data_IF_601594501892
#
_entry.id   IF_601594501892
#
_cell.length_a   1.000
_cell.length_b   1.000
_cell.length_c   1.000
_cell.angle_alpha   90.00
_cell.angle_beta   90.00
_cell.angle_gamma   90.00
#
_symmetry.space_group_name_H-M   'P 1'
#
loop_
_entity.id
_entity.type
_entity.pdbx_description
1 polymer ?
#
# COMPACT_ATOMS: atom_id res chain seq x y z
N UNK A 1 24.25 4.33 14.69
CA UNK A 1 23.85 3.63 13.96
C UNK A 1 22.82 4.67 12.90
N UNK A 2 23.14 4.98 11.67
CA UNK A 2 21.68 5.50 10.96
C UNK A 2 20.71 4.38 10.68
N UNK A 3 19.47 4.66 11.70
CA UNK A 3 18.39 3.48 11.17
C UNK A 3 18.02 3.98 10.06
N UNK A 4 17.49 3.08 8.93
CA UNK A 4 16.65 3.69 7.89
C UNK A 4 15.74 3.41 7.96
N UNK A 5 14.81 4.49 8.12
CA UNK A 5 13.28 4.98 8.31
C UNK A 5 12.30 3.89 6.89
N UNK A 6 12.11 2.69 6.91
CA UNK A 6 11.33 2.24 6.11
C UNK A 6 9.99 2.94 5.95
N UNK A 7 9.06 2.83 4.97
CA UNK A 7 7.89 3.17 4.48
C UNK A 7 7.33 2.11 5.24
N UNK A 8 5.87 2.69 5.79
CA UNK A 8 4.64 2.05 6.43
C UNK A 8 4.42 0.77 6.58
N UNK A 9 4.48 0.41 4.67
CA UNK A 9 3.85 -0.49 3.83
C UNK A 9 4.87 -1.39 4.12
N UNK A 10 6.10 -1.05 3.56
CA UNK A 10 7.12 -2.05 3.84
C UNK A 10 7.34 -2.74 5.15
N UNK A 11 7.27 -1.93 6.32
CA UNK A 11 7.49 -2.73 8.02
C UNK A 11 5.64 -3.00 8.24
N UNK A 12 4.82 -3.25 7.49
CA UNK A 12 3.81 -4.05 7.11
C UNK A 12 3.94 -5.48 6.50
N UNK A 13 4.42 -5.30 5.59
CA UNK A 13 4.57 -6.29 4.77
C UNK A 13 4.94 -7.41 5.41
N UNK A 14 6.63 -6.93 6.01
CA UNK A 14 7.59 -7.67 6.69
C UNK A 14 6.96 -8.30 7.65
N UNK A 15 6.17 -7.75 8.58
CA UNK A 15 5.46 -8.29 9.60
C UNK A 15 3.78 -9.27 9.22
N UNK A 16 3.88 -8.72 8.17
CA UNK A 16 2.49 -10.21 8.15
C UNK A 16 2.66 -10.75 7.15
N UNK A 17 3.57 -10.76 6.11
CA UNK A 17 3.45 -11.13 5.06
C UNK A 17 2.84 -11.51 3.83
N UNK A 18 1.69 -10.33 4.06
CA UNK A 18 0.26 -10.43 3.08
C UNK A 18 0.56 -8.85 2.75
N UNK A 19 -0.15 -8.68 1.78
CA UNK A 19 -0.49 -7.57 0.38
C UNK A 19 -1.43 -7.22 -0.29
N UNK A 20 -2.11 -6.09 -0.85
CA UNK A 20 -2.77 -6.20 -1.98
C UNK A 20 -2.07 -5.29 -2.57
N UNK A 21 -2.17 -5.61 -3.87
CA UNK A 21 -2.15 -5.16 -4.86
C UNK A 21 -3.34 -4.14 -5.79
N UNK A 22 -3.25 -3.07 -6.33
CA UNK A 22 -5.12 -2.64 -6.77
C UNK A 22 -4.11 -2.34 -8.09
N UNK A 23 -4.18 -2.32 -9.16
CA UNK A 23 -4.40 -1.87 -10.41
C UNK A 23 -4.99 -0.51 -10.44
N UNK A 24 -4.39 0.50 -10.90
CA UNK A 24 -5.16 1.68 -11.24
C UNK A 24 -5.36 2.27 -12.40
N UNK A 25 -6.39 2.36 -12.41
CA UNK A 25 -7.39 2.61 -14.12
C UNK A 25 -7.09 4.51 -14.13
N UNK A 26 -7.59 5.17 -15.15
CA UNK A 26 -7.29 6.31 -15.16
C UNK A 26 -8.42 7.75 -14.57
N UNK A 27 -9.17 7.16 -14.13
CA UNK A 27 -10.31 7.46 -13.05
C UNK A 27 -9.43 7.79 -11.24
N UNK A 28 -8.59 6.85 -11.35
CA UNK A 28 -7.61 6.46 -9.66
C UNK A 28 -6.83 7.42 -10.30
N UNK A 29 -5.91 8.22 -11.10
CA UNK A 29 -4.84 8.81 -11.18
C UNK A 29 -5.07 10.35 -10.08
N UNK A 30 -5.79 11.13 -9.53
CA UNK A 30 -6.06 11.73 -8.82
C UNK A 30 -5.47 11.39 -6.85
N UNK A 31 -6.39 9.80 -6.73
CA UNK A 31 -6.16 8.93 -5.62
C UNK A 31 -4.43 8.75 -5.96
N UNK A 32 -3.56 8.26 -6.80
CA UNK A 32 -3.12 7.66 -7.21
C UNK A 32 -1.20 8.79 -6.72
N UNK A 33 -1.84 10.07 -7.39
CA UNK A 33 -0.92 11.17 -6.89
C UNK A 33 -1.04 11.09 -5.57
N UNK A 34 -2.36 11.47 -5.29
CA UNK A 34 -2.81 11.65 -3.66
C UNK A 34 -1.81 10.48 -2.98
N UNK A 35 -1.80 9.11 -2.68
CA UNK A 35 -0.93 8.38 -2.34
C UNK A 35 0.40 8.61 -2.56
N UNK A 36 0.86 9.25 -3.77
CA UNK A 36 2.49 9.23 -3.73
C UNK A 36 3.33 10.49 -3.22
N UNK A 37 2.01 11.53 -2.81
CA UNK A 37 2.36 12.62 -2.36
C UNK A 37 2.41 13.05 -1.20
N UNK A 38 1.44 12.56 -0.58
CA UNK A 38 1.36 12.82 1.12
C UNK A 38 1.88 11.63 1.65
N UNK A 39 3.07 11.96 2.78
CA UNK A 39 3.50 11.48 3.46
C UNK A 39 2.26 11.24 5.02
N UNK A 40 2.28 9.83 5.63
CA UNK A 40 1.36 9.40 6.77
C UNK A 40 2.11 10.18 8.09
N UNK A 41 2.58 11.56 7.94
CA UNK A 41 3.08 12.54 9.02
C UNK A 41 2.24 14.07 8.91
N UNK A 42 1.72 14.32 7.49
CA UNK A 42 1.05 15.02 7.28
C UNK A 42 -0.24 15.63 7.92
N UNK A 43 -0.95 14.75 8.36
CA UNK A 43 -2.34 14.78 9.66
C UNK A 43 -3.22 13.99 8.87
N UNK A 44 -4.54 13.86 8.60
CA UNK A 44 -5.65 13.08 8.62
C UNK A 44 -5.76 13.44 6.79
N UNK A 45 -5.57 12.10 6.32
CA UNK A 45 -6.11 11.76 4.49
C UNK A 45 -7.45 12.26 4.24
N UNK A 46 -7.38 13.68 4.48
CA UNK A 46 -8.86 14.12 3.97
C UNK A 46 -9.43 14.70 2.65
N UNK A 47 -8.16 15.14 1.95
CA UNK A 47 -8.18 15.76 0.56
C UNK A 47 -9.24 15.22 -0.33
N UNK A 48 -9.00 13.93 -0.31
CA UNK A 48 -9.60 12.72 -1.47
C UNK A 48 -10.26 11.64 -0.41
N UNK A 49 -11.29 11.87 -0.85
CA UNK A 49 -12.59 10.58 -0.59
C UNK A 49 -12.14 9.24 -1.21
N UNK A 50 -11.43 8.06 -0.26
CA UNK A 50 -11.45 7.03 -1.05
C UNK A 50 -12.11 5.75 -0.01
N UNK A 51 -12.82 4.75 -0.44
CA UNK A 51 -12.64 3.67 0.64
C UNK A 51 -11.87 2.75 0.34
N UNK A 52 -11.38 2.24 1.71
CA UNK A 52 -10.51 0.60 1.80
C UNK A 52 -11.07 -0.13 2.92
N UNK A 53 -11.46 -1.28 2.17
CA UNK A 53 -12.21 -2.22 2.66
C UNK A 53 -11.69 -3.72 2.46
N UNK A 54 -12.05 -4.79 3.47
CA UNK A 54 -11.51 -5.92 3.62
C UNK A 54 -11.11 -6.76 2.22
N UNK A 55 -9.99 -7.19 2.40
CA UNK A 55 -9.95 -8.73 0.88
C UNK A 55 -11.16 -9.00 1.06
N UNK A 56 -11.10 -9.83 -0.11
CA UNK A 56 -11.85 -11.48 0.18
C UNK A 56 -11.26 -12.64 0.20
N UNK A 57 -10.32 -12.62 0.35
CA UNK A 57 -9.36 -13.77 0.50
C UNK A 57 -8.24 -13.78 1.91
N UNK A 58 -7.46 -12.74 1.80
CA UNK A 58 -6.83 -12.20 3.15
C UNK A 58 -7.05 -11.07 3.60
N UNK A 59 -6.38 -11.18 4.84
CA UNK A 59 -6.88 -9.71 5.46
C UNK A 59 -5.94 -8.31 5.40
N UNK A 60 -6.27 -7.77 4.20
CA UNK A 60 -5.38 -7.13 3.78
C UNK A 60 -6.67 -5.92 3.19
N UNK A 61 -6.46 -4.56 3.19
CA UNK A 61 -6.91 -3.33 2.77
C UNK A 61 -6.94 -3.27 1.38
N UNK A 62 -7.88 -3.33 0.56
CA UNK A 62 -8.09 -3.14 -0.69
C UNK A 62 -8.91 -1.60 -1.00
N UNK A 63 -8.85 -1.41 -2.02
CA UNK A 63 -9.42 0.32 -2.47
C UNK A 63 -10.67 -0.64 -3.41
N UNK A 64 -11.85 -0.15 -2.80
CA UNK A 64 -13.05 -0.40 -3.53
C UNK A 64 -13.35 0.30 -4.61
N UNK A 65 -12.57 1.42 -5.30
CA UNK A 65 -12.54 2.15 -6.50
C UNK A 65 -11.76 1.06 -7.30
N UNK A 66 -11.09 -0.24 -6.93
CA UNK A 66 -10.16 -0.65 -8.06
C UNK A 66 -10.90 -1.95 -8.81
N UNK A 67 -11.04 -1.86 -9.97
CA UNK A 67 -11.40 -2.46 -10.94
C UNK A 67 -11.21 -4.37 -10.95
N UNK A 68 -9.88 -3.94 -9.84
CA UNK A 68 -8.74 -5.45 -10.16
C UNK A 68 -7.84 -5.40 -9.13
N UNK A 69 -8.31 -6.54 -8.11
CA UNK A 69 -7.58 -6.16 -7.34
C UNK A 69 -6.39 -7.97 -7.11
N UNK A 70 -5.43 -8.00 -6.68
CA UNK A 70 -4.49 -9.09 -6.75
C UNK A 70 -4.18 -8.80 -4.69
N UNK A 71 -4.39 -10.09 -4.16
CA UNK A 71 -3.97 -10.69 -2.28
C UNK A 71 -3.43 -11.75 -2.72
N UNK A 72 -2.25 -10.81 -2.45
CA UNK A 72 -0.90 -11.75 -2.39
C UNK A 72 0.00 -12.38 -1.27
N UNK A 73 -0.21 -13.32 -0.99
CA UNK A 73 1.25 -13.47 0.38
C UNK A 73 2.74 -13.19 0.01
N UNK A 74 3.20 -13.53 0.87
CA UNK A 74 5.13 -12.88 -0.10
C UNK A 74 5.58 -14.21 0.13
N UNK A 75 5.63 -14.68 -1.09
CA UNK A 75 6.59 -16.76 -0.88
C UNK A 75 8.02 -16.29 -0.68
N UNK A 76 8.71 -15.19 -0.66
CA UNK A 76 9.65 -14.97 -0.78
C UNK A 76 10.24 -13.16 -0.63
N UNK A 77 11.42 -13.36 0.45
CA UNK A 77 12.12 -11.67 0.47
C UNK A 77 13.61 -11.57 -0.25
N UNK A 78 13.66 -10.93 -0.74
CA UNK A 78 15.36 -10.85 -0.96
C UNK A 78 16.14 -9.12 -0.71
N UNK A 79 16.78 -9.33 -0.10
CA UNK A 79 17.25 -8.11 0.47
C UNK A 79 18.05 -7.25 -1.30
N UNK A 80 18.04 -5.95 -1.72
CA UNK A 80 18.62 -5.78 -2.69
C UNK A 80 19.42 -4.24 -2.84
N UNK A 81 20.60 -4.09 -2.22
CA UNK A 81 21.26 -2.44 -1.60
C UNK A 81 20.18 -2.04 -0.68
N UNK A 82 19.36 -0.96 -0.69
CA UNK A 82 18.90 -0.40 0.27
C UNK A 82 17.32 -0.70 -0.16
N UNK A 83 16.62 -1.71 -0.98
CA UNK A 83 15.49 -2.07 -1.26
C UNK A 83 15.18 -3.69 -0.25
N UNK A 84 13.98 -4.46 -0.81
CA UNK A 84 13.77 -5.26 0.43
C UNK A 84 12.45 -5.90 -0.63
#
# INVERSE_FOLDING_TARGET
>A
MSGARYRKVKKNVLRTGIFSANLVSTDMLPLMDYFGSKHAKDGAKNDISYEAVRGEVLDVPVLDESRWVYECEVARTVETGDYI
#
